data_IF_791750831520
#
_entry.id   IF_791750831520
#
_cell.length_a   1.000
_cell.length_b   1.000
_cell.length_c   1.000
_cell.angle_alpha   90.00
_cell.angle_beta   90.00
_cell.angle_gamma   90.00
#
_symmetry.space_group_name_H-M   'P 1'
#
loop_
_entity.id
_entity.type
_entity.pdbx_description
1 polymer ?
#
# COMPACT_ATOMS: atom_id res chain seq x y z
N UNK A 1 29.05 39.33 16.26
CA UNK A 1 28.41 37.41 16.26
C UNK A 1 27.17 37.19 15.13
N UNK A 2 27.53 36.59 14.43
CA UNK A 2 26.85 36.33 12.82
C UNK A 2 25.28 35.62 13.54
N UNK A 3 24.43 36.64 12.69
CA UNK A 3 22.88 35.60 13.18
C UNK A 3 23.09 34.19 12.34
N UNK A 4 22.37 33.32 13.59
CA UNK A 4 22.30 31.64 13.06
C UNK A 4 21.54 31.48 11.77
N UNK A 5 21.67 30.93 11.29
CA UNK A 5 20.53 30.77 9.55
C UNK A 5 19.52 29.72 10.10
N UNK A 6 18.22 30.30 10.33
CA UNK A 6 17.58 29.67 10.52
C UNK A 6 17.03 28.42 9.94
N UNK A 7 17.41 26.90 10.36
CA UNK A 7 16.64 25.76 9.50
C UNK A 7 15.42 25.81 8.95
N UNK A 8 15.23 26.84 8.28
CA UNK A 8 13.28 26.47 7.41
C UNK A 8 13.31 25.10 6.14
N UNK A 9 12.61 25.03 6.20
CA UNK A 9 12.56 23.62 5.07
C UNK A 9 11.27 24.33 4.24
N UNK A 10 11.65 24.01 3.02
CA UNK A 10 11.01 24.01 1.60
C UNK A 10 9.64 23.60 1.46
N UNK A 11 8.43 23.86 1.38
CA UNK A 11 7.48 23.38 1.07
C UNK A 11 7.11 22.49 -0.21
N UNK A 12 6.64 21.55 -0.44
CA UNK A 12 5.95 20.63 0.58
C UNK A 12 6.48 19.65 1.67
N UNK A 13 5.98 19.71 3.08
CA UNK A 13 6.81 18.51 4.11
C UNK A 13 5.75 17.57 3.87
N UNK A 14 7.24 16.89 3.51
CA UNK A 14 6.54 15.51 3.67
C UNK A 14 6.27 14.44 5.01
N UNK A 15 4.54 14.38 4.92
CA UNK A 15 4.19 13.66 5.84
C UNK A 15 4.67 12.64 6.51
N UNK A 16 4.67 12.70 7.97
CA UNK A 16 5.66 11.89 8.49
C UNK A 16 6.67 12.62 9.74
N UNK A 17 7.55 11.48 10.38
CA UNK A 17 8.58 12.37 11.44
C UNK A 17 9.45 12.87 10.58
N UNK A 18 9.53 14.02 10.11
CA UNK A 18 10.79 14.93 9.48
C UNK A 18 11.08 15.93 10.28
N UNK A 19 11.14 15.68 11.73
CA UNK A 19 11.40 16.14 13.02
C UNK A 19 12.91 16.35 12.98
N UNK A 20 13.40 17.59 12.56
CA UNK A 20 14.87 18.21 13.12
C UNK A 20 15.45 17.45 14.81
N UNK A 21 15.83 16.15 14.80
CA UNK A 21 16.23 15.80 16.30
C UNK A 21 17.03 16.75 16.48
N UNK A 22 17.55 17.65 17.58
CA UNK A 22 17.99 18.65 17.85
C UNK A 22 19.22 17.86 18.45
N UNK A 23 20.32 18.13 17.99
CA UNK A 23 21.62 17.97 18.32
C UNK A 23 21.76 18.47 19.74
N UNK A 24 20.67 18.17 21.26
CA UNK A 24 21.06 18.99 22.43
C UNK A 24 22.22 18.16 22.78
N UNK A 25 23.47 18.52 22.44
CA UNK A 25 24.80 18.84 23.78
C UNK A 25 24.64 18.32 24.67
N UNK A 26 23.94 16.88 25.32
CA UNK A 26 24.64 15.86 25.95
C UNK A 26 25.36 14.91 25.57
N UNK A 27 26.99 15.86 26.02
CA UNK A 27 27.87 14.63 25.72
C UNK A 27 27.73 14.39 27.29
N UNK A 28 27.24 13.66 27.84
CA UNK A 28 27.33 12.67 29.04
C UNK A 28 28.62 11.91 28.66
N UNK A 29 29.32 11.79 30.09
CA UNK A 29 30.25 10.98 29.92
C UNK A 29 29.91 8.66 30.38
N UNK A 30 28.46 8.67 30.43
CA UNK A 30 28.29 7.51 29.98
C UNK A 30 27.88 7.06 28.70
N UNK A 31 27.89 5.62 28.19
CA UNK A 31 27.98 5.19 27.01
C UNK A 31 26.69 5.86 26.62
N UNK A 32 25.55 5.24 27.83
CA UNK A 32 23.66 5.44 27.11
C UNK A 32 23.90 7.22 26.69
N UNK A 33 24.21 7.98 27.05
CA UNK A 33 24.28 9.32 26.37
C UNK A 33 25.37 9.73 25.10
N UNK A 34 25.52 8.84 24.98
CA UNK A 34 26.51 9.22 23.65
C UNK A 34 25.37 9.34 22.38
N UNK A 35 25.12 10.33 22.05
CA UNK A 35 24.46 10.95 21.01
C UNK A 35 24.77 10.09 19.63
N UNK A 36 25.97 10.12 19.54
CA UNK A 36 26.53 9.43 18.00
C UNK A 36 26.05 8.21 18.36
N UNK A 37 26.55 7.37 19.30
CA UNK A 37 26.31 5.95 19.17
C UNK A 37 24.36 5.48 19.28
N UNK A 38 23.53 6.33 20.05
CA UNK A 38 22.31 6.26 19.67
C UNK A 38 21.79 6.30 18.20
N UNK A 39 22.26 7.97 17.62
CA UNK A 39 21.55 8.15 15.95
C UNK A 39 22.10 6.89 15.18
N UNK A 40 23.58 6.12 15.37
CA UNK A 40 24.47 5.44 14.67
C UNK A 40 23.26 3.90 15.15
N UNK A 41 23.09 3.52 15.61
CA UNK A 41 21.74 2.72 16.47
C UNK A 41 20.77 2.69 15.68
N UNK A 42 19.81 3.59 15.55
CA UNK A 42 19.03 4.22 15.31
C UNK A 42 18.80 3.95 13.51
N UNK A 43 19.66 4.31 12.71
CA UNK A 43 20.09 4.08 11.59
C UNK A 43 20.29 2.70 11.07
N UNK A 44 21.00 1.74 12.08
CA UNK A 44 21.09 0.83 11.28
C UNK A 44 20.02 -0.03 11.55
N UNK A 45 19.61 0.17 12.74
CA UNK A 45 17.81 -0.54 12.85
C UNK A 45 17.29 -0.30 12.09
N UNK A 46 16.79 0.80 11.73
CA UNK A 46 16.13 1.45 9.98
C UNK A 46 16.05 0.74 9.15
N UNK A 47 17.73 0.74 8.92
CA UNK A 47 18.50 -0.28 7.57
C UNK A 47 17.93 -1.12 7.66
N UNK A 48 18.13 -2.24 8.59
CA UNK A 48 17.50 -4.09 9.19
C UNK A 48 16.40 -3.80 8.09
N UNK A 49 15.67 -2.67 9.22
CA UNK A 49 14.57 -3.22 9.01
C UNK A 49 13.77 -3.10 7.62
N UNK A 50 14.24 -2.03 6.60
CA UNK A 50 14.03 -1.78 5.43
C UNK A 50 14.35 -3.14 4.75
N UNK A 51 15.21 -3.42 4.91
CA UNK A 51 16.17 -4.59 4.21
C UNK A 51 15.27 -5.96 4.75
N UNK A 52 14.82 -6.08 5.38
CA UNK A 52 13.53 -7.35 6.13
C UNK A 52 12.33 -7.32 5.05
N UNK A 53 11.63 -6.15 5.01
CA UNK A 53 10.63 -5.54 4.74
C UNK A 53 10.90 -6.05 3.20
N UNK A 54 12.07 -5.68 2.29
CA UNK A 54 12.37 -6.03 0.93
C UNK A 54 12.52 -7.77 1.07
N UNK A 55 13.06 -7.67 1.65
CA UNK A 55 13.14 -9.50 1.56
C UNK A 55 11.72 -9.68 1.61
N UNK A 56 11.05 -9.99 2.43
CA UNK A 56 9.28 -10.27 3.08
C UNK A 56 8.75 -10.03 1.45
N UNK A 57 9.01 -8.88 1.47
CA UNK A 57 8.25 -8.45 -0.17
C UNK A 57 8.62 -9.53 -1.47
N UNK A 58 10.02 -9.70 -1.14
CA UNK A 58 10.54 -10.29 -2.39
C UNK A 58 10.03 -11.94 -2.42
N UNK A 59 9.68 -12.38 -1.05
CA UNK A 59 9.24 -13.63 -0.91
C UNK A 59 8.20 -14.05 -1.25
N UNK A 60 7.13 -12.42 -0.89
CA UNK A 60 5.54 -12.92 -1.33
C UNK A 60 5.72 -12.75 -2.61
N UNK A 61 6.16 -11.81 -3.45
CA UNK A 61 6.34 -11.79 -4.67
C UNK A 61 6.45 -13.03 -5.24
N UNK A 62 7.39 -13.85 -5.25
CA UNK A 62 8.09 -14.99 -6.05
C UNK A 62 7.48 -16.38 -4.87
N UNK A 63 6.13 -15.98 -4.08
CA UNK A 63 5.40 -17.29 -3.26
C UNK A 63 4.67 -17.81 -4.72
N UNK A 64 4.73 -19.40 -4.84
CA UNK A 64 3.85 -19.83 -6.13
C UNK A 64 2.45 -19.28 -5.81
N UNK A 65 1.68 -19.23 -6.56
CA UNK A 65 0.02 -18.86 -6.43
C UNK A 65 -0.53 -19.99 -5.67
N UNK A 66 -1.37 -20.45 -4.54
CA UNK A 66 -2.20 -20.67 -4.04
C UNK A 66 -2.87 -21.76 -5.30
N UNK A 67 -3.71 -22.49 -5.05
CA UNK A 67 -4.55 -23.11 -5.59
C UNK A 67 -5.87 -23.02 -5.15
N UNK A 68 -6.64 -22.47 -6.21
CA UNK A 68 -8.38 -22.25 -5.86
C UNK A 68 -8.56 -23.10 -5.00
N UNK A 69 -8.80 -23.24 -3.63
CA UNK A 69 -9.81 -23.99 -2.99
C UNK A 69 -10.99 -24.94 -3.44
N UNK A 70 -11.66 -24.09 -4.19
CA UNK A 70 -12.99 -24.03 -5.03
C UNK A 70 -13.22 -24.12 -6.70
N UNK A 71 -13.16 -24.60 -7.68
CA UNK A 71 -13.22 -24.16 -8.80
C UNK A 71 -13.85 -22.97 -9.19
N UNK A 72 -13.89 -22.26 -9.92
CA UNK A 72 -14.48 -20.99 -10.04
C UNK A 72 -16.24 -21.65 -10.59
N UNK A 73 -16.73 -22.54 -11.10
CA UNK A 73 -18.14 -23.06 -11.44
C UNK A 73 -18.34 -23.47 -10.85
N UNK A 74 -18.31 -23.98 -9.14
CA UNK A 74 -18.43 -24.62 -7.82
C UNK A 74 -19.09 -23.78 -6.75
N UNK A 75 -18.38 -22.47 -6.83
CA UNK A 75 -18.41 -20.67 -6.72
C UNK A 75 -19.73 -20.43 -7.23
N UNK A 76 -19.05 -19.86 -8.60
CA UNK A 76 -20.75 -19.67 -9.22
C UNK A 76 -22.07 -20.77 -9.13
N UNK A 77 -21.95 -21.89 -8.97
CA UNK A 77 -23.26 -22.69 -8.81
C UNK A 77 -23.78 -22.32 -7.08
N UNK A 78 -22.89 -22.18 -6.67
CA UNK A 78 -23.08 -21.75 -4.93
C UNK A 78 -23.98 -20.51 -4.60
N UNK A 79 -23.44 -19.15 -5.55
CA UNK A 79 -23.90 -17.96 -5.19
C UNK A 79 -25.31 -18.17 -5.73
N UNK A 80 -25.35 -18.77 -7.19
CA UNK A 80 -26.49 -19.08 -7.62
C UNK A 80 -27.80 -19.54 -6.86
N UNK A 81 -27.55 -20.59 -6.36
CA UNK A 81 -28.65 -21.55 -5.92
C UNK A 81 -28.92 -20.59 -4.52
N UNK A 82 -28.02 -20.02 -3.75
CA UNK A 82 -28.30 -18.56 -2.40
C UNK A 82 -29.06 -18.22 -3.06
N UNK A 83 -29.05 -17.61 -4.43
CA UNK A 83 -29.81 -16.47 -4.51
C UNK A 83 -31.05 -16.59 -4.95
N UNK A 84 -31.06 -18.01 -5.42
CA UNK A 84 -32.58 -18.63 -5.49
C UNK A 84 -33.30 -18.61 -4.63
N UNK A 85 -32.79 -19.48 -3.54
CA UNK A 85 -33.45 -19.58 -2.34
C UNK A 85 -33.66 -18.19 -1.55
N UNK A 86 -33.03 -17.38 -1.24
CA UNK A 86 -32.82 -15.44 -0.72
C UNK A 86 -33.62 -14.68 -1.48
N UNK A 87 -33.31 -15.00 -2.67
CA UNK A 87 -33.92 -13.66 -3.58
C UNK A 87 -34.92 -13.98 -4.61
N UNK A 88 -35.76 -15.03 -4.57
CA UNK A 88 -36.68 -15.53 -6.21
C UNK A 88 -37.20 -14.77 -6.92
N UNK A 89 -37.79 -13.41 -6.34
CA UNK A 89 -38.22 -12.06 -7.00
C UNK A 89 -37.19 -11.58 -8.01
N UNK A 90 -35.78 -12.01 -7.78
CA UNK A 90 -34.82 -11.25 -8.91
C UNK A 90 -34.56 -12.24 -9.93
N UNK A 91 -35.11 -12.95 -9.87
CA UNK A 91 -34.89 -14.19 -10.94
C UNK A 91 -36.08 -14.33 -12.18
N UNK A 92 -36.95 -13.27 -11.24
CA UNK A 92 -37.84 -13.55 -12.03
C UNK A 92 -38.34 -12.37 -13.11
N UNK A 93 -37.79 -11.42 -13.63
CA UNK A 93 -38.06 -11.05 -14.65
C UNK A 93 -36.68 -10.99 -15.72
N UNK A 94 -37.40 -11.44 -16.97
CA UNK A 94 -36.58 -11.84 -18.38
C UNK A 94 -35.08 -11.79 -18.54
N UNK A 95 -35.41 -13.08 -19.16
CA UNK A 95 -34.51 -13.08 -20.73
C UNK A 95 -33.84 -12.03 -20.96
N UNK A 96 -32.91 -11.26 -20.34
CA UNK A 96 -31.76 -10.63 -20.83
C UNK A 96 -31.34 -11.07 -22.37
N UNK A 97 -32.28 -10.54 -23.24
CA UNK A 97 -32.12 -10.70 -25.34
C UNK A 97 -30.51 -10.70 -25.11
N UNK A 98 -29.57 -11.11 -25.50
CA UNK A 98 -28.29 -10.96 -26.15
C UNK A 98 -28.65 -9.39 -26.41
N UNK A 99 -27.86 -7.90 -26.10
CA UNK A 99 -27.44 -7.28 -26.54
C UNK A 99 -26.19 -7.80 -27.91
N UNK A 100 -26.82 -6.64 -28.93
CA UNK A 100 -26.48 -7.32 -30.50
C UNK A 100 -24.74 -6.74 -29.93
N UNK A 101 -23.74 -7.22 -30.01
CA UNK A 101 -22.88 -6.65 -29.86
C UNK A 101 -22.55 -5.91 -31.32
N UNK A 102 -23.23 -4.37 -31.61
CA UNK A 102 -22.49 -3.89 -32.33
C UNK A 102 -20.94 -3.81 -32.69
N UNK A 103 -20.60 -4.26 -33.89
CA UNK A 103 -19.11 -3.85 -34.21
C UNK A 103 -18.79 -2.35 -34.56
N UNK A 104 -18.07 -1.49 -33.96
CA UNK A 104 -17.91 -0.44 -34.45
C UNK A 104 -18.26 0.83 -34.12
N UNK A 105 -17.91 1.31 -32.66
CA UNK A 105 -17.66 2.75 -32.39
C UNK A 105 -16.26 3.23 -31.52
N UNK A 106 -15.29 3.35 -32.15
CA UNK A 106 -14.09 3.68 -31.23
C UNK A 106 -14.17 4.76 -30.51
N UNK A 107 -14.27 4.25 -28.34
CA UNK A 107 -13.83 4.93 -27.88
C UNK A 107 -12.62 6.02 -27.94
N UNK A 108 -13.02 7.37 -28.32
CA UNK A 108 -12.09 8.06 -28.17
C UNK A 108 -11.55 8.84 -27.05
N UNK A 109 -10.69 8.37 -26.82
CA UNK A 109 -9.77 8.84 -25.22
C UNK A 109 -9.53 10.67 -25.79
N UNK A 110 -10.54 11.39 -24.79
CA UNK A 110 -10.28 12.70 -24.63
C UNK A 110 -9.49 12.73 -23.30
N UNK A 111 -7.67 13.43 -23.76
CA UNK A 111 -7.36 13.72 -22.83
C UNK A 111 -7.57 14.72 -22.17
N UNK A 112 -7.19 15.10 -21.08
CA UNK A 112 -7.67 16.57 -20.31
C UNK A 112 -6.24 17.28 -19.88
N UNK A 113 -6.51 18.13 -20.24
CA UNK A 113 -5.39 19.13 -19.77
C UNK A 113 -4.85 19.58 -18.88
#
# INVERSE_FOLDING_TARGET
>A
MEPSKTFMRNLPITPGYSGFVPFLSCQGTSREDDMNYCVKTFQEKTQRYKDQLREFCCAVATAPKLKPVNSEETVLRALHQYNQQHHPLLLGSSVLKPLPLTPGHPCRFSQAS
#
